data_IF_564174272345
#
_entry.id   IF_564174272345
#
_cell.length_a   1.000
_cell.length_b   1.000
_cell.length_c   1.000
_cell.angle_alpha   90.00
_cell.angle_beta   90.00
_cell.angle_gamma   90.00
#
_symmetry.space_group_name_H-M   'P 1'
#
loop_
_entity.id
_entity.type
_entity.pdbx_description
1 polymer ?
#
# COMPACT_ATOMS: atom_id res chain seq x y z
N UNK A 1 -4.11 -13.24 23.94
CA UNK A 1 -3.57 -13.91 22.12
C UNK A 1 -2.75 -12.72 21.84
N UNK A 2 -1.56 -12.45 22.38
CA UNK A 2 -0.65 -11.22 21.96
C UNK A 2 0.58 -11.33 21.22
N UNK A 3 0.75 -12.78 21.63
CA UNK A 3 2.67 -12.55 21.35
C UNK A 3 2.68 -13.16 19.81
N UNK A 4 1.74 -13.84 19.30
CA UNK A 4 2.13 -14.01 17.53
C UNK A 4 1.90 -12.49 16.32
N UNK A 5 1.22 -11.50 17.28
CA UNK A 5 0.55 -10.73 16.74
C UNK A 5 1.54 -9.64 16.36
N UNK A 6 2.51 -9.61 17.57
CA UNK A 6 3.81 -8.90 17.57
C UNK A 6 4.87 -9.22 16.76
N UNK A 7 5.05 -10.41 16.81
CA UNK A 7 5.79 -10.75 15.86
C UNK A 7 5.53 -10.80 14.39
N UNK A 8 4.56 -10.56 13.60
CA UNK A 8 4.05 -10.40 12.62
C UNK A 8 4.46 -9.03 12.11
N UNK A 9 3.90 -7.79 13.00
CA UNK A 9 3.98 -6.79 13.04
C UNK A 9 4.65 -5.80 14.09
N UNK A 10 6.15 -5.97 14.33
CA UNK A 10 7.24 -5.61 14.58
C UNK A 10 6.90 -4.11 14.99
N UNK A 11 6.64 -3.72 16.15
CA UNK A 11 6.81 -1.97 16.19
C UNK A 11 5.53 -1.07 15.68
N UNK A 12 4.12 -2.08 15.50
CA UNK A 12 2.47 -1.96 15.46
C UNK A 12 1.87 -2.31 16.53
N UNK A 13 0.91 -1.15 16.88
CA UNK A 13 0.09 -1.69 18.23
C UNK A 13 -1.14 -2.62 17.05
N UNK A 14 -1.57 -3.73 18.08
CA UNK A 14 -2.78 -4.37 17.58
C UNK A 14 -4.02 -4.03 16.37
N UNK A 15 -3.49 -2.70 16.78
CA UNK A 15 -5.25 -1.65 16.31
C UNK A 15 -4.60 -1.29 14.81
N UNK A 16 -3.13 -0.92 15.42
CA UNK A 16 -2.54 -0.09 13.82
C UNK A 16 -2.16 -0.94 12.27
N UNK A 17 -1.79 -2.53 13.10
CA UNK A 17 -1.48 -3.75 12.28
C UNK A 17 -2.66 -4.18 11.90
N UNK A 18 -4.44 -4.19 12.73
CA UNK A 18 -5.49 -4.44 11.82
C UNK A 18 -5.86 -3.27 10.43
N UNK A 19 -5.60 -1.80 11.07
CA UNK A 19 -5.82 -1.38 10.06
C UNK A 19 -4.82 -1.55 8.23
N UNK A 20 -3.79 -1.69 8.84
CA UNK A 20 -2.53 -1.88 7.69
C UNK A 20 -2.85 -3.10 6.99
N UNK A 21 -3.32 -4.48 7.87
CA UNK A 21 -3.62 -5.37 7.30
C UNK A 21 -4.86 -5.17 6.46
N UNK A 22 -5.62 -4.57 6.60
CA UNK A 22 -6.92 -3.98 6.15
C UNK A 22 -6.47 -3.49 4.71
N UNK A 23 -5.42 -2.34 4.41
CA UNK A 23 -5.28 -1.89 3.07
C UNK A 23 -4.16 -2.69 2.43
N UNK A 24 -3.44 -3.02 2.79
CA UNK A 24 -2.26 -3.66 2.54
C UNK A 24 -2.97 -4.87 1.47
N UNK A 25 -3.47 -6.15 2.27
CA UNK A 25 -4.21 -6.74 1.66
C UNK A 25 -4.97 -6.56 0.00
N UNK A 26 -5.58 -5.30 0.32
CA UNK A 26 -6.17 -4.56 -1.02
C UNK A 26 -5.06 -4.92 -1.86
N UNK A 27 -3.93 -3.81 -1.75
CA UNK A 27 -3.36 -3.06 -2.10
C UNK A 27 -1.55 -3.90 -1.90
N UNK A 28 -1.98 -5.16 -2.16
CA UNK A 28 -0.43 -6.15 -1.97
C UNK A 28 0.62 -5.76 -2.54
N UNK A 29 1.97 -5.43 -1.79
CA UNK A 29 3.32 -4.91 -2.63
C UNK A 29 3.77 -6.23 -3.27
N UNK A 30 3.33 -7.82 -3.17
CA UNK A 30 3.74 -9.06 -3.96
C UNK A 30 2.93 -9.53 -3.84
N UNK A 31 2.61 -10.71 -5.23
CA UNK A 31 1.39 -11.59 -5.49
C UNK A 31 1.22 -12.67 -4.47
N UNK A 32 -0.31 -12.52 -4.41
CA UNK A 32 -1.02 -13.26 -3.51
C UNK A 32 -1.51 -14.96 -4.43
N UNK A 33 -1.96 -15.99 -4.11
CA UNK A 33 -2.88 -16.75 -4.52
C UNK A 33 -4.58 -16.17 -3.93
N UNK A 34 -5.24 -16.49 -4.73
CA UNK A 34 -6.86 -15.90 -3.82
C UNK A 34 -7.39 -16.58 -3.38
N UNK A 35 -6.97 -18.17 -2.98
CA UNK A 35 -7.07 -18.77 -1.71
C UNK A 35 -6.96 -17.66 -0.32
N UNK A 36 -5.62 -17.51 -0.77
CA UNK A 36 -4.68 -17.21 0.66
C UNK A 36 -5.55 -15.57 0.90
N UNK A 37 -5.55 -15.04 -0.10
CA UNK A 37 -6.20 -13.50 0.12
C UNK A 37 -7.35 -13.61 0.55
N UNK A 38 -8.60 -14.78 0.18
CA UNK A 38 -9.36 -14.88 0.56
C UNK A 38 -9.47 -15.46 1.93
N UNK A 39 -8.61 -16.38 2.63
CA UNK A 39 -8.20 -16.38 4.06
C UNK A 39 -7.72 -15.42 5.04
N UNK A 40 -7.00 -14.72 4.39
CA UNK A 40 -6.65 -13.37 5.12
C UNK A 40 -7.87 -12.33 5.24
N UNK A 41 -8.61 -12.25 4.50
CA UNK A 41 -9.96 -11.20 4.52
C UNK A 41 -11.07 -11.78 5.71
N UNK A 42 -11.06 -13.26 5.52
CA UNK A 42 -11.88 -13.25 6.73
C UNK A 42 -11.40 -13.48 8.44
N UNK A 43 -10.35 -13.74 8.51
CA UNK A 43 -9.55 -12.89 10.05
C UNK A 43 -9.52 -11.42 9.99
N UNK A 44 -9.44 -10.84 9.06
CA UNK A 44 -9.34 -9.60 9.10
C UNK A 44 -10.83 -8.77 9.24
N UNK A 45 -11.97 -9.38 8.94
CA UNK A 45 -13.31 -9.41 9.61
C UNK A 45 -13.42 -9.26 10.49
N UNK A 46 -12.60 -10.76 11.26
CA UNK A 46 -13.03 -10.92 12.85
C UNK A 46 -11.86 -10.18 13.58
N UNK A 47 -11.39 -9.38 13.32
CA UNK A 47 -10.64 -8.31 14.10
C UNK A 47 -9.25 -8.90 14.46
N UNK A 48 -8.72 -10.47 13.55
CA UNK A 48 -7.37 -10.33 13.46
C UNK A 48 -6.33 -9.98 12.35
N UNK A 49 -5.09 -8.97 12.85
CA UNK A 49 -4.40 -8.52 12.10
C UNK A 49 -3.70 -10.02 11.38
N UNK A 50 -3.25 -9.75 9.94
CA UNK A 50 -2.58 -10.72 9.23
C UNK A 50 -1.28 -9.82 8.48
N UNK A 51 -0.31 -11.08 8.30
CA UNK A 51 0.92 -10.12 7.75
C UNK A 51 1.35 -11.03 6.52
N UNK A 52 1.58 -11.02 5.00
CA UNK A 52 2.45 -12.11 4.57
C UNK A 52 3.78 -10.90 4.91
N UNK A 53 4.93 -12.32 4.04
CA UNK A 53 6.22 -11.62 4.02
C UNK A 53 6.41 -10.50 3.25
N UNK A 54 6.98 -9.26 4.25
CA UNK A 54 7.27 -8.21 3.84
C UNK A 54 6.64 -6.38 4.11
N UNK A 55 4.58 -7.24 4.61
CA UNK A 55 3.92 -6.22 4.82
C UNK A 55 4.05 -5.34 5.88
N UNK A 56 4.93 -5.79 6.93
CA UNK A 56 5.44 -4.75 8.35
C UNK A 56 6.39 -4.01 7.79
N UNK A 57 7.14 -4.27 6.92
CA UNK A 57 8.11 -3.82 6.05
C UNK A 57 7.26 -2.61 5.38
N UNK A 58 6.47 -2.60 4.11
CA UNK A 58 5.74 -1.65 3.55
C UNK A 58 4.71 -0.73 4.44
N UNK A 59 4.67 -1.25 5.39
CA UNK A 59 3.75 -0.54 6.16
C UNK A 59 4.72 1.01 6.82
N UNK A 60 5.79 -0.09 7.61
CA UNK A 60 6.64 0.62 8.08
C UNK A 60 7.33 2.22 6.88
N UNK A 61 7.99 1.64 6.03
CA UNK A 61 8.49 2.80 4.69
C UNK A 61 7.44 3.63 4.68
N UNK A 62 5.96 3.07 4.37
CA UNK A 62 4.50 4.06 3.94
C UNK A 62 4.44 5.03 5.19
N UNK A 63 4.49 4.75 6.68
CA UNK A 63 4.42 5.31 7.69
C UNK A 63 6.01 5.98 7.80
N UNK A 64 6.43 6.09 7.66
CA UNK A 64 8.25 6.66 7.55
C UNK A 64 8.21 7.90 6.43
N UNK A 65 7.30 7.85 5.38
CA UNK A 65 6.61 8.58 4.39
C UNK A 65 5.61 9.95 4.88
N UNK A 66 4.92 9.22 5.83
CA UNK A 66 3.75 10.05 6.81
C UNK A 66 2.22 10.06 5.92
N UNK A 67 2.57 8.31 5.51
CA UNK A 67 0.99 7.58 5.04
C UNK A 67 0.35 7.35 6.13
N UNK A 68 -0.71 7.09 6.47
CA UNK A 68 -2.03 6.31 6.96
C UNK A 68 -2.40 5.45 6.55
N UNK A 69 -3.33 4.62 7.30
CA UNK A 69 -3.96 3.43 6.54
C UNK A 69 -4.61 3.94 5.28
N UNK A 70 -5.60 4.98 5.72
CA UNK A 70 -6.63 6.11 4.65
C UNK A 70 -5.66 6.68 3.60
N UNK A 71 -4.75 6.97 3.86
CA UNK A 71 -3.93 7.83 2.77
C UNK A 71 -3.35 6.74 1.68
N UNK A 72 -3.06 5.83 2.35
CA UNK A 72 -2.54 4.27 1.07
C UNK A 72 -3.72 3.81 0.44
N UNK A 73 -4.74 3.77 1.46
CA UNK A 73 -6.02 2.91 0.47
C UNK A 73 -6.08 3.99 -0.73
N UNK A 74 -6.04 5.36 -0.27
CA UNK A 74 -6.61 6.60 -1.18
C UNK A 74 -5.57 6.85 -2.28
N UNK A 75 -4.07 6.87 -1.86
CA UNK A 75 -3.27 6.62 -3.54
C UNK A 75 -3.34 5.64 -4.48
N UNK A 76 -3.60 4.30 -3.84
CA UNK A 76 -4.06 2.98 -4.61
C UNK A 76 -5.06 3.24 -5.65
N UNK A 77 -6.43 3.40 -4.39
CA UNK A 77 -7.71 3.98 -5.27
C UNK A 77 -7.13 4.74 -6.76
N UNK A 78 -6.36 6.42 -6.36
CA UNK A 78 -6.33 7.19 -7.40
C UNK A 78 -5.41 6.94 -8.52
N UNK A 79 -4.51 5.79 -8.40
CA UNK A 79 -4.08 5.42 -9.64
C UNK A 79 -4.56 4.50 -9.86
N UNK A 80 -5.29 3.92 -9.22
CA UNK A 80 -6.57 3.09 -10.53
C UNK A 80 -7.09 3.84 -11.81
N UNK A 81 -7.29 5.02 -11.26
CA UNK A 81 -8.04 6.30 -12.44
C UNK A 81 -7.15 6.80 -13.17
N UNK A 82 -5.47 6.60 -13.03
CA UNK A 82 -4.71 7.10 -13.77
C UNK A 82 -4.39 6.25 -14.87
N UNK A 83 -5.01 6.75 -16.25
CA UNK A 83 -3.87 5.97 -17.07
C UNK A 83 -2.69 5.77 -17.13
N UNK A 84 -2.08 4.19 -16.88
CA UNK A 84 -0.84 3.84 -16.76
C UNK A 84 -0.14 4.28 -17.91
N UNK A 85 -0.55 4.17 -19.37
CA UNK A 85 0.76 4.96 -20.35
C UNK A 85 0.63 6.48 -20.02
N UNK A 86 -0.35 7.26 -19.57
CA UNK A 86 0.34 8.69 -19.14
C UNK A 86 1.68 9.26 -18.49
N UNK A 87 1.98 8.22 -17.97
CA UNK A 87 3.23 8.08 -16.84
C UNK A 87 4.14 7.05 -16.34
N UNK A 88 5.31 7.08 -17.59
CA UNK A 88 5.95 5.89 -17.46
C UNK A 88 6.61 5.44 -16.06
N UNK A 89 6.71 6.27 -14.92
CA UNK A 89 6.79 6.09 -13.26
C UNK A 89 5.22 5.51 -12.94
N UNK A 90 4.46 5.22 -13.34
CA UNK A 90 3.08 4.35 -13.11
C UNK A 90 3.76 2.92 -12.52
N UNK A 91 3.05 2.94 -11.40
CA UNK A 91 3.56 1.71 -10.54
C UNK A 91 3.08 0.40 -11.02
N UNK A 92 1.78 0.43 -12.03
CA UNK A 92 1.23 -0.67 -12.63
C UNK A 92 2.25 -1.06 -13.49
N UNK A 93 3.49 -0.32 -14.43
CA UNK A 93 4.45 -0.88 -14.50
C UNK A 93 5.77 -1.69 -14.16
N UNK A 94 5.34 -1.61 -12.86
CA UNK A 94 6.42 -2.69 -11.77
C UNK A 94 5.64 -3.07 -11.34
N UNK A 95 4.15 -3.74 -11.81
CA UNK A 95 3.43 -5.17 -11.00
C UNK A 95 4.04 -6.47 -10.94
N UNK A 96 4.57 -6.98 -10.04
CA UNK A 96 4.67 -8.45 -10.13
C UNK A 96 3.61 -9.41 -9.99
N UNK A 97 3.84 -10.22 -11.08
CA UNK A 97 2.66 -11.12 -12.06
C UNK A 97 3.58 -12.60 -11.60
N UNK A 98 2.87 -13.42 -10.93
CA UNK A 98 2.99 -15.06 -10.87
C UNK A 98 1.61 -16.17 -11.31
N UNK A 99 2.01 -16.40 -12.14
CA UNK A 99 0.61 -17.80 -12.42
C UNK A 99 -0.50 -18.18 -11.34
N UNK A 100 -1.32 -17.68 -11.98
CA UNK A 100 -2.37 -18.12 -11.18
C UNK A 100 -2.79 -17.53 -9.60
N UNK A 101 -2.06 -16.46 -9.33
CA UNK A 101 -1.91 -15.12 -8.39
C UNK A 101 -2.60 -14.19 -8.54
N UNK A 102 -3.01 -13.66 -7.83
CA UNK A 102 -3.51 -11.97 -7.50
C UNK A 102 -2.39 -10.99 -8.20
N UNK A 103 -1.82 -10.49 -8.68
CA UNK A 103 -0.56 -9.51 -8.75
C UNK A 103 -0.85 -8.61 -7.97
N UNK A 104 0.34 -8.34 -7.53
CA UNK A 104 0.97 -6.94 -6.17
C UNK A 104 1.60 -6.11 -6.96
N UNK A 105 1.17 -4.65 -6.48
CA UNK A 105 2.36 -3.46 -6.59
C UNK A 105 3.31 -3.36 -5.37
N UNK A 106 4.83 -3.22 -5.72
CA UNK A 106 5.44 -2.77 -4.71
C UNK A 106 4.91 -1.09 -3.93
N UNK A 107 5.36 -0.81 -2.79
CA UNK A 107 5.49 0.20 -2.48
C UNK A 107 6.51 1.23 -2.69
N UNK A 108 6.99 2.47 -3.22
CA UNK A 108 8.12 3.02 -3.61
C UNK A 108 8.25 4.01 -2.94
N UNK A 109 8.65 4.28 -1.23
CA UNK A 109 8.99 5.12 -0.41
C UNK A 109 9.25 6.56 -1.31
N UNK A 110 10.73 5.70 -1.94
CA UNK A 110 10.79 7.52 -3.35
C UNK A 110 10.55 8.04 -4.06
N UNK A 111 9.42 7.34 -4.67
CA UNK A 111 8.39 7.89 -5.38
C UNK A 111 6.91 8.50 -4.66
N UNK A 112 7.14 8.28 -3.35
CA UNK A 112 5.36 8.28 -2.75
C UNK A 112 5.82 9.55 -1.57
N UNK A 113 6.95 9.26 -1.16
CA UNK A 113 7.32 10.39 0.10
C UNK A 113 6.60 11.90 0.52
N UNK A 114 6.56 12.20 -0.97
CA UNK A 114 6.21 13.84 -1.27
C UNK A 114 4.38 13.63 -0.90
N UNK A 115 3.88 12.60 -1.31
CA UNK A 115 2.29 12.83 -2.17
C UNK A 115 1.54 13.01 -0.40
N UNK A 116 1.66 12.51 0.90
CA UNK A 116 1.00 13.13 1.69
C UNK A 116 0.52 14.18 1.97
N UNK A 117 2.17 15.13 1.84
CA UNK A 117 2.56 16.48 1.95
C UNK A 117 1.30 16.93 0.63
N UNK A 118 1.40 16.92 -0.07
CA UNK A 118 0.84 17.64 -0.91
C UNK A 118 -0.68 17.41 -0.77
N UNK A 119 -1.45 16.43 -0.22
CA UNK A 119 -2.66 15.88 0.09
C UNK A 119 -2.96 16.81 1.62
N UNK A 120 -1.93 16.82 2.27
CA UNK A 120 -2.61 17.39 3.79
C UNK A 120 -2.44 18.74 4.11
N UNK A 121 -0.81 19.02 3.57
CA UNK A 121 -0.39 20.67 3.64
C UNK A 121 -1.06 21.30 2.91
N UNK A 122 -0.98 20.84 1.32
CA UNK A 122 -0.75 21.88 0.08
C UNK A 122 -2.20 21.83 -0.39
N UNK A 123 -2.99 20.95 -0.15
CA UNK A 123 -4.42 20.84 -0.38
C UNK A 123 -4.46 20.56 -1.63
N UNK A 124 -3.61 19.98 -2.32
CA UNK A 124 -3.70 19.13 -3.87
C UNK A 124 -5.17 17.92 -3.60
N UNK A 125 -6.11 17.94 -4.79
CA UNK A 125 -6.51 16.80 -4.15
C UNK A 125 -6.08 15.54 -4.61
N UNK A 126 -6.38 14.14 -4.07
CA UNK A 126 -5.39 12.92 -3.84
C UNK A 126 -4.77 12.91 -5.87
N UNK A 127 -5.79 12.96 -6.42
CA UNK A 127 -5.44 12.44 -7.98
C UNK A 127 -4.33 13.76 -8.56
N UNK A 128 -4.72 14.67 -8.29
CA UNK A 128 -3.89 15.89 -8.53
C UNK A 128 -2.22 15.55 -8.28
N UNK A 129 -2.24 15.16 -7.23
CA UNK A 129 -1.21 14.68 -5.95
C UNK A 129 -0.64 14.29 -6.60
N UNK A 130 -0.95 12.37 -6.87
CA UNK A 130 -0.78 12.08 -7.92
C UNK A 130 -0.10 12.34 -9.21
N UNK A 131 -0.65 12.77 -9.58
CA UNK A 131 0.13 13.15 -10.99
C UNK A 131 0.95 14.05 -11.06
N UNK A 132 0.98 15.28 -10.29
CA UNK A 132 2.42 15.55 -9.73
C UNK A 132 3.41 14.58 -9.29
N UNK A 133 3.31 13.76 -8.63
CA UNK A 133 4.47 12.79 -8.24
C UNK A 133 4.65 12.32 -9.03
N UNK A 134 4.10 11.47 -10.35
CA UNK A 134 4.36 10.90 -11.77
C UNK A 134 4.86 11.75 -12.49
N UNK A 135 4.66 12.57 -12.52
CA UNK A 135 5.21 14.03 -13.78
C UNK A 135 6.40 14.02 -13.46
N UNK A 136 6.66 14.40 -11.91
CA UNK A 136 8.11 14.70 -11.60
C UNK A 136 8.85 13.52 -11.56
N UNK A 137 8.53 12.08 -11.21
CA UNK A 137 9.27 11.07 -11.15
C UNK A 137 10.22 10.63 -12.15
N UNK A 138 10.04 11.91 -13.23
CA UNK A 138 11.02 11.61 -14.52
C UNK A 138 12.26 12.64 -14.21
N UNK A 139 12.89 12.78 -13.58
CA UNK A 139 13.95 13.57 -14.00
C UNK A 139 15.22 12.85 -13.17
N UNK A 140 15.41 11.58 -13.09
CA UNK A 140 16.51 10.86 -12.22
C UNK A 140 16.69 9.59 -13.45
#
# INVERSE_FOLDING_TARGET
>A
MSHEATERWPGFSETEALEWSRVILHHSPGPLPASIKAQMSAAIRRGTPVAAPGWARTAGQARDCGFTPILYHSLFAVLHAIDPNSFRSHPHHRQVTHRNQVPGVPFEAELWQEWPRLVLKEGFSPGTAAELVLLFATST
#
